data_IF_466233370000
#
_entry.id   IF_466233370000
#
_cell.length_a   1.000
_cell.length_b   1.000
_cell.length_c   1.000
_cell.angle_alpha   90.00
_cell.angle_beta   90.00
_cell.angle_gamma   90.00
#
_symmetry.space_group_name_H-M   'P 1'
#
loop_
_entity.id
_entity.type
_entity.pdbx_description
1 polymer ?
#
# COMPACT_ATOMS: atom_id res chain seq x y z
N UNK A 1 -30.23 -7.26 28.84
CA UNK A 1 -31.14 -7.49 27.39
C UNK A 1 -30.10 -7.89 26.78
N UNK A 2 -29.13 -8.36 25.78
CA UNK A 2 -28.19 -8.54 25.17
C UNK A 2 -28.56 -7.92 23.84
N UNK A 3 -27.80 -6.72 23.20
CA UNK A 3 -28.22 -6.42 22.20
C UNK A 3 -27.92 -7.46 20.89
N UNK A 4 -28.78 -7.37 20.03
CA UNK A 4 -28.81 -7.90 18.71
C UNK A 4 -27.69 -7.93 17.91
N UNK A 5 -26.65 -8.77 17.62
CA UNK A 5 -25.73 -8.65 16.78
C UNK A 5 -26.39 -8.74 15.49
N UNK A 6 -26.25 -7.78 14.82
CA UNK A 6 -27.03 -7.51 13.07
C UNK A 6 -26.26 -8.60 12.57
N UNK A 7 -26.67 -9.95 12.47
CA UNK A 7 -26.26 -11.23 11.52
C UNK A 7 -26.30 -10.83 10.30
N UNK A 8 -26.27 -9.67 9.74
CA UNK A 8 -26.61 -9.42 8.00
C UNK A 8 -25.73 -7.77 7.92
N UNK A 9 -24.33 -7.87 7.70
CA UNK A 9 -23.77 -6.60 8.04
C UNK A 9 -23.88 -5.97 6.25
N UNK A 10 -24.83 -5.36 5.76
CA UNK A 10 -24.85 -4.95 4.32
C UNK A 10 -24.35 -3.65 5.55
N UNK A 11 -23.29 -3.03 4.31
CA UNK A 11 -22.99 -1.46 4.26
C UNK A 11 -24.26 -0.41 4.13
N UNK A 12 -24.60 -0.66 5.30
CA UNK A 12 -25.62 0.21 5.26
C UNK A 12 -25.61 1.76 6.07
N UNK A 13 -24.72 2.86 4.61
CA UNK A 13 -24.57 4.15 5.36
C UNK A 13 -23.86 4.78 4.32
N UNK A 14 -23.80 6.16 4.64
CA UNK A 14 -22.47 7.10 3.80
C UNK A 14 -21.42 6.73 4.79
N UNK A 15 -20.07 6.70 3.78
CA UNK A 15 -18.77 6.57 4.23
C UNK A 15 -18.67 8.29 5.19
N UNK A 16 -18.23 7.23 6.29
CA UNK A 16 -17.34 8.72 7.35
C UNK A 16 -16.61 9.51 6.75
N UNK A 17 -16.51 10.42 7.30
CA UNK A 17 -15.15 11.64 7.01
C UNK A 17 -14.32 10.90 6.21
N UNK A 18 -13.56 10.36 7.85
CA UNK A 18 -12.14 9.75 7.57
C UNK A 18 -11.90 8.49 7.22
N UNK A 19 -12.88 7.92 6.12
CA UNK A 19 -13.54 6.42 5.48
C UNK A 19 -13.02 7.07 3.60
N UNK A 20 -12.95 8.23 3.65
CA UNK A 20 -12.63 8.67 2.11
C UNK A 20 -11.85 8.56 1.75
N UNK A 21 -9.76 8.72 2.18
CA UNK A 21 -8.54 8.32 1.51
C UNK A 21 -8.56 6.71 1.27
N UNK A 22 -9.25 5.95 2.04
CA UNK A 22 -9.49 4.51 1.74
C UNK A 22 -10.37 4.18 0.57
N UNK A 23 -11.66 4.80 0.53
CA UNK A 23 -12.97 4.80 -0.15
C UNK A 23 -12.46 5.30 -1.68
N UNK A 24 -11.14 6.53 -2.00
CA UNK A 24 -10.74 6.75 -3.10
C UNK A 24 -9.58 6.19 -3.30
N UNK A 25 -9.14 5.29 -2.80
CA UNK A 25 -7.96 4.49 -3.37
C UNK A 25 -6.89 5.56 -2.43
N UNK A 26 -7.10 6.80 -1.97
CA UNK A 26 -5.46 7.99 -2.04
C UNK A 26 -4.67 7.13 -0.64
N UNK A 27 -4.96 6.59 0.09
CA UNK A 27 -4.03 5.88 1.20
C UNK A 27 -2.80 5.45 0.19
N UNK A 28 -3.07 4.32 -0.60
CA UNK A 28 -2.09 4.26 -0.92
C UNK A 28 -0.73 4.93 -1.74
N UNK A 29 -1.41 6.14 -3.10
CA UNK A 29 -0.53 7.12 -3.10
C UNK A 29 0.03 7.50 -2.04
N UNK A 30 -0.58 8.43 -1.08
CA UNK A 30 -0.11 8.75 -0.38
C UNK A 30 1.44 8.45 0.56
N UNK A 31 0.96 7.19 0.55
CA UNK A 31 2.37 6.21 1.39
C UNK A 31 3.38 5.59 0.52
N UNK A 32 3.41 5.99 -0.89
CA UNK A 32 4.06 5.64 -1.69
C UNK A 32 4.68 6.77 -1.76
N UNK A 33 4.42 7.98 -1.53
CA UNK A 33 5.06 9.38 -1.95
C UNK A 33 5.77 9.42 -0.90
N UNK A 34 5.41 9.38 0.54
CA UNK A 34 6.15 9.66 1.74
C UNK A 34 7.81 9.19 1.53
N UNK A 35 7.28 7.39 1.12
CA UNK A 35 8.42 6.68 1.06
C UNK A 35 8.98 6.84 0.41
N UNK A 36 9.15 7.54 -0.81
CA UNK A 36 10.15 7.98 -2.37
C UNK A 36 10.54 9.35 -1.49
N UNK A 37 9.93 10.55 -1.04
CA UNK A 37 10.17 10.99 -0.78
C UNK A 37 11.38 11.11 0.69
N UNK A 38 10.99 10.31 1.26
CA UNK A 38 12.36 9.52 2.72
C UNK A 38 13.62 8.98 1.47
N UNK A 39 13.56 7.88 0.98
CA UNK A 39 14.07 7.38 0.04
C UNK A 39 15.19 8.21 -0.73
N UNK A 40 14.38 9.30 -1.42
CA UNK A 40 15.42 10.22 -2.55
C UNK A 40 16.39 11.42 -1.10
N UNK A 41 15.88 11.63 0.19
CA UNK A 41 16.53 12.36 0.71
C UNK A 41 17.50 11.91 1.62
N UNK A 42 17.35 10.34 1.83
CA UNK A 42 18.46 9.69 2.38
C UNK A 42 19.70 9.00 1.05
N UNK A 43 19.37 9.06 -0.21
CA UNK A 43 19.87 8.95 -1.00
C UNK A 43 20.93 10.57 -1.63
N UNK A 44 20.36 11.39 -1.18
CA UNK A 44 20.60 12.61 -1.53
C UNK A 44 20.23 13.57 -2.87
N UNK A 45 19.35 12.70 -3.06
CA UNK A 45 18.89 12.66 -4.72
C UNK A 45 17.25 13.49 -4.61
N UNK A 46 17.21 14.86 -5.50
CA UNK A 46 16.24 16.11 -5.34
C UNK A 46 15.06 15.56 -6.53
N UNK A 47 14.13 15.05 -5.65
CA UNK A 47 12.50 14.49 -6.70
C UNK A 47 11.83 15.95 -7.18
N UNK A 48 11.82 15.72 -8.62
CA UNK A 48 11.59 17.01 -9.40
C UNK A 48 9.24 16.58 -8.71
N UNK A 49 9.05 17.59 -8.73
CA UNK A 49 7.04 17.81 -9.08
C UNK A 49 6.70 16.51 -9.74
N UNK A 50 7.00 16.32 -11.19
CA UNK A 50 6.72 15.39 -11.87
C UNK A 50 6.75 13.72 -11.88
N UNK A 51 7.70 13.90 -11.11
CA UNK A 51 8.22 12.70 -10.23
C UNK A 51 6.93 12.25 -9.19
N UNK A 52 6.71 12.95 -8.54
CA UNK A 52 5.73 12.69 -7.53
C UNK A 52 4.31 13.03 -8.06
N UNK A 53 4.03 13.19 -8.89
CA UNK A 53 2.79 13.13 -9.95
C UNK A 53 2.40 11.91 -10.75
N UNK A 54 3.66 11.31 -11.35
CA UNK A 54 3.79 10.21 -12.07
C UNK A 54 3.49 9.21 -11.36
N UNK A 55 4.18 8.83 -10.20
CA UNK A 55 4.44 7.79 -9.28
C UNK A 55 2.65 7.76 -8.50
N UNK A 56 2.76 8.74 -8.06
CA UNK A 56 1.20 9.05 -7.29
C UNK A 56 -0.01 8.33 -7.89
N UNK A 57 0.00 8.82 -9.35
CA UNK A 57 -1.00 8.75 -10.46
C UNK A 57 -0.79 7.09 -11.05
N UNK A 58 0.24 6.62 -11.05
CA UNK A 58 0.59 5.29 -11.63
C UNK A 58 0.09 4.35 -10.44
N UNK A 59 0.51 4.72 -9.03
CA UNK A 59 -0.06 3.70 -7.52
C UNK A 59 -2.10 4.18 -8.12
N UNK A 60 -2.61 5.59 -7.94
CA UNK A 60 -3.78 5.55 -8.15
C UNK A 60 -4.55 4.49 -9.22
N UNK A 61 -3.83 4.70 -10.40
CA UNK A 61 -4.42 3.58 -11.09
C UNK A 61 -4.63 2.21 -10.94
N UNK A 62 -3.26 1.49 -10.26
CA UNK A 62 -3.16 0.66 -10.02
C UNK A 62 -4.40 -0.20 -9.35
N UNK A 63 -4.57 0.44 -8.16
CA UNK A 63 -5.30 0.70 -7.38
C UNK A 63 -6.86 0.48 -7.48
N UNK A 64 -7.14 1.37 -8.57
CA UNK A 64 -8.14 1.70 -8.66
C UNK A 64 -8.64 0.65 -9.36
N UNK A 65 -8.05 0.88 -10.59
CA UNK A 65 -8.18 -0.80 -11.61
C UNK A 65 -8.43 -2.01 -10.42
N UNK A 66 -7.70 -2.33 -9.49
CA UNK A 66 -8.28 -3.45 -8.76
C UNK A 66 -9.65 -3.66 -8.38
N UNK A 67 -9.95 -2.67 -7.39
CA UNK A 67 -10.85 -2.23 -6.96
C UNK A 67 -11.78 -2.22 -8.12
N UNK A 68 -11.71 -1.44 -8.89
CA UNK A 68 -12.87 -1.24 -10.08
C UNK A 68 -12.96 -2.98 -10.17
N UNK A 69 -12.46 -3.67 -11.09
CA UNK A 69 -12.31 -5.03 -11.83
C UNK A 69 -13.15 -5.81 -10.40
N UNK A 70 -12.50 -5.67 -9.04
CA UNK A 70 -13.28 -6.48 -8.35
C UNK A 70 -14.55 -6.37 -7.93
N UNK A 71 -15.06 -4.74 -7.98
CA UNK A 71 -16.42 -4.35 -7.16
C UNK A 71 -17.22 -4.53 -8.90
N UNK A 72 -16.82 -4.72 -9.95
CA UNK A 72 -17.50 -5.37 -11.10
C UNK A 72 -18.28 -6.70 -11.11
N UNK A 73 -17.07 -7.76 -10.42
CA UNK A 73 -17.37 -9.16 -10.52
C UNK A 73 -18.02 -9.16 -9.45
N UNK A 74 -18.13 -8.54 -8.37
CA UNK A 74 -18.97 -9.13 -7.21
C UNK A 74 -19.89 -8.90 -7.00
N UNK A 75 -20.86 -10.02 -7.09
CA UNK A 75 -22.71 -10.31 -6.70
C UNK A 75 -22.96 -8.68 -5.67
N UNK A 76 -24.12 -7.35 -6.36
CA UNK A 76 -24.28 -6.61 -4.99
C UNK A 76 -24.50 -7.02 -4.06
N UNK A 77 -25.44 -8.11 -4.17
CA UNK A 77 -25.38 -9.02 -2.40
C UNK A 77 -24.17 -9.36 -1.57
N UNK A 78 -23.23 -9.47 -2.16
CA UNK A 78 -21.77 -10.03 -1.64
C UNK A 78 -21.12 -9.12 -0.95
N UNK A 79 -21.44 -7.65 -1.25
CA UNK A 79 -20.63 -6.48 -1.36
C UNK A 79 -20.57 -6.41 0.18
N UNK A 80 -19.29 -6.54 1.05
CA UNK A 80 -19.65 -6.06 2.37
C UNK A 80 -18.22 -5.11 2.56
N UNK A 81 -18.09 -4.29 1.61
CA UNK A 81 -16.98 -3.15 2.00
C UNK A 81 -17.33 -1.90 0.84
N UNK A 82 -17.36 -0.46 2.10
CA UNK A 82 -17.73 0.44 1.28
C UNK A 82 -16.71 0.76 -0.27
N UNK A 83 -16.12 0.24 0.42
CA UNK A 83 -15.25 1.24 -1.23
C UNK A 83 -15.19 0.09 -2.47
N UNK A 84 -15.73 -1.36 -2.18
CA UNK A 84 -16.48 -1.84 -3.59
C UNK A 84 -17.78 -1.25 -3.86
N UNK A 85 -18.38 -1.15 -2.63
CA UNK A 85 -19.59 -0.76 -3.03
C UNK A 85 -19.43 0.84 -3.89
N UNK A 86 -18.73 1.67 -3.93
CA UNK A 86 -18.44 2.61 -4.13
C UNK A 86 -17.68 2.60 -5.80
N UNK A 87 -17.07 2.14 -5.77
CA UNK A 87 -16.55 1.70 -7.54
C UNK A 87 -17.66 1.09 -7.82
N UNK A 88 -18.43 0.15 -7.79
CA UNK A 88 -19.39 -0.40 -8.42
C UNK A 88 -20.74 0.76 -8.65
N UNK A 89 -20.88 1.41 -7.45
CA UNK A 89 -21.85 2.55 -7.80
C UNK A 89 -21.39 3.35 -9.15
N UNK A 90 -20.21 3.97 -8.59
CA UNK A 90 -19.45 4.68 -9.82
C UNK A 90 -19.34 4.37 -10.68
N UNK A 91 -19.02 2.85 -11.64
CA UNK A 91 -18.08 2.49 -12.20
C UNK A 91 -17.79 3.79 -13.46
N UNK A 92 -18.49 3.92 -14.11
CA UNK A 92 -18.50 4.89 -15.27
C UNK A 92 -17.80 6.19 -15.14
N UNK A 93 -18.34 6.67 -14.21
CA UNK A 93 -17.28 8.02 -13.78
C UNK A 93 -16.26 7.69 -13.38
N UNK A 94 -15.73 6.91 -12.58
CA UNK A 94 -14.61 6.34 -12.53
C UNK A 94 -13.82 5.66 -13.45
N UNK A 95 -14.18 4.87 -14.44
CA UNK A 95 -13.64 4.81 -15.76
C UNK A 95 -12.91 5.81 -16.40
N UNK A 96 -13.85 7.05 -16.42
CA UNK A 96 -13.61 8.03 -17.22
C UNK A 96 -12.81 9.10 -16.76
N UNK A 97 -12.60 8.99 -15.44
CA UNK A 97 -12.05 9.76 -14.42
C UNK A 97 -10.34 8.71 -14.48
N UNK A 98 -10.17 7.89 -14.17
CA UNK A 98 -9.34 6.84 -14.71
C UNK A 98 -8.48 6.94 -16.02
N UNK A 99 -9.28 6.99 -17.13
CA UNK A 99 -8.80 7.69 -18.51
C UNK A 99 -8.03 9.22 -18.12
N UNK A 100 -8.74 9.71 -17.75
CA UNK A 100 -7.84 10.89 -17.91
C UNK A 100 -6.78 11.10 -17.01
N UNK A 101 -6.74 10.30 -15.72
CA UNK A 101 -5.31 10.07 -15.14
C UNK A 101 -4.08 9.63 -15.62
N UNK A 102 -4.99 8.12 -16.52
CA UNK A 102 -3.49 7.53 -17.63
C UNK A 102 -2.66 8.53 -18.33
N UNK A 103 -4.07 9.19 -19.20
CA UNK A 103 -3.65 10.00 -20.41
C UNK A 103 -2.43 10.95 -19.75
N UNK A 104 -3.40 12.11 -18.95
CA UNK A 104 -2.53 13.02 -18.08
C UNK A 104 -0.82 12.72 -17.59
N UNK A 105 -0.83 11.36 -17.18
CA UNK A 105 0.46 10.65 -16.41
C UNK A 105 1.15 10.26 -17.74
N UNK A 106 0.31 9.94 -18.69
CA UNK A 106 1.58 9.14 -19.94
C UNK A 106 2.38 10.39 -20.47
N UNK A 107 1.09 11.52 -20.93
CA UNK A 107 1.29 13.18 -21.53
C UNK A 107 2.71 13.44 -20.85
N UNK A 108 2.49 13.92 -18.92
CA UNK A 108 3.72 14.22 -18.33
C UNK A 108 5.04 12.95 -18.56
N UNK A 109 4.56 11.84 -18.62
CA UNK A 109 5.97 10.81 -18.64
C UNK A 109 6.40 11.23 -20.17
N UNK A 110 5.82 11.39 -21.05
CA UNK A 110 6.50 11.98 -22.37
C UNK A 110 7.07 12.94 -22.49
N UNK A 111 6.30 14.47 -21.82
CA UNK A 111 6.97 15.81 -21.97
C UNK A 111 7.82 15.59 -21.03
N UNK A 112 8.39 14.51 -19.76
CA UNK A 112 8.97 15.35 -18.28
C UNK A 112 10.49 14.57 -18.04
N UNK A 113 9.61 12.75 -18.75
CA UNK A 113 11.05 11.81 -18.07
C UNK A 113 11.85 12.02 -19.10
N UNK A 114 13.72 11.30 -18.14
CA UNK A 114 14.53 11.17 -18.75
C UNK A 114 14.53 9.58 -19.46
N UNK A 115 15.27 9.46 -20.48
CA UNK A 115 15.32 7.91 -20.68
C UNK A 115 15.44 6.55 -19.32
N UNK A 116 16.37 7.31 -18.65
CA UNK A 116 16.83 6.02 -17.73
C UNK A 116 15.54 5.89 -16.48
N UNK A 117 14.90 7.40 -16.10
CA UNK A 117 13.89 7.47 -15.71
C UNK A 117 12.16 6.88 -16.45
N UNK A 118 12.29 6.54 -17.62
CA UNK A 118 11.92 5.64 -18.43
C UNK A 118 11.64 4.33 -18.23
N UNK A 119 13.21 3.95 -18.67
CA UNK A 119 13.59 2.47 -18.30
C UNK A 119 13.39 2.17 -16.76
N UNK A 120 13.25 2.72 -15.76
CA UNK A 120 13.15 2.59 -14.45
C UNK A 120 11.77 2.24 -14.21
N UNK A 121 10.34 3.25 -14.89
CA UNK A 121 9.54 3.15 -14.74
C UNK A 121 8.86 1.82 -15.49
N UNK A 122 9.49 1.56 -16.54
CA UNK A 122 8.42 0.23 -16.93
C UNK A 122 9.10 -0.84 -16.61
N UNK A 123 10.24 -0.78 -15.99
CA UNK A 123 10.67 -1.87 -15.09
C UNK A 123 9.65 -2.47 -13.84
N UNK A 124 9.48 -1.06 -13.40
CA UNK A 124 8.40 -1.76 -12.25
C UNK A 124 6.96 -1.48 -12.72
N UNK A 125 6.16 -0.83 -13.77
CA UNK A 125 5.16 -1.27 -14.39
C UNK A 125 4.85 -2.58 -15.11
N UNK A 126 5.82 -3.23 -15.70
CA UNK A 126 6.05 -5.19 -16.14
C UNK A 126 5.17 -5.42 -15.18
N UNK A 127 5.94 -5.78 -13.91
CA UNK A 127 5.42 -6.82 -12.77
C UNK A 127 4.22 -6.13 -12.34
N UNK A 128 3.63 -4.83 -12.22
CA UNK A 128 2.28 -4.20 -12.15
C UNK A 128 1.63 -4.76 -12.38
N UNK A 129 1.65 -4.74 -14.02
CA UNK A 129 0.84 -5.24 -15.29
C UNK A 129 0.68 -6.91 -14.80
N UNK A 130 2.05 -7.85 -15.25
CA UNK A 130 1.81 -8.87 -14.72
C UNK A 130 0.73 -9.49 -13.51
N UNK A 131 1.14 -9.10 -12.06
CA UNK A 131 0.22 -8.68 -11.39
C UNK A 131 -0.92 -8.65 -10.99
N UNK A 132 -1.31 -7.56 -11.90
CA UNK A 132 -2.75 -7.04 -12.30
C UNK A 132 -3.47 -8.36 -13.32
N UNK A 133 -3.15 -8.77 -14.24
CA UNK A 133 -3.29 -9.67 -15.03
C UNK A 133 -3.76 -10.93 -14.66
N UNK A 134 -2.41 -11.37 -13.64
CA UNK A 134 -2.47 -12.93 -13.39
C UNK A 134 -3.24 -12.83 -12.26
N UNK A 135 -3.49 -11.86 -11.28
CA UNK A 135 -4.50 -11.76 -9.88
C UNK A 135 -5.84 -11.53 -10.32
N UNK A 136 -6.02 -10.86 -11.30
CA UNK A 136 -7.44 -10.49 -12.20
C UNK A 136 -8.23 -11.42 -13.14
N UNK A 137 -7.29 -12.04 -13.94
CA UNK A 137 -7.86 -12.65 -15.16
C UNK A 137 -7.82 -14.29 -14.92
N UNK A 138 -6.48 -14.91 -14.69
CA UNK A 138 -5.83 -16.06 -14.71
C UNK A 138 -6.05 -17.02 -13.49
N UNK A 139 -5.64 -16.70 -12.13
CA UNK A 139 -5.33 -17.40 -11.24
C UNK A 139 -6.54 -17.63 -9.92
N UNK A 140 -8.33 -16.93 -10.41
CA UNK A 140 -9.27 -16.80 -9.37
C UNK A 140 -9.16 -18.39 -8.69
N UNK A 141 -9.01 -19.67 -8.94
CA UNK A 141 -9.56 -21.09 -8.89
C UNK A 141 -8.54 -22.29 -8.36
N UNK A 142 -6.89 -21.53 -9.01
CA UNK A 142 -5.97 -22.05 -8.55
C UNK A 142 -5.55 -22.15 -7.02
N UNK A 143 -5.17 -23.13 -6.34
CA UNK A 143 -4.91 -23.33 -4.86
C UNK A 143 -3.49 -22.65 -4.56
N UNK A 144 -2.45 -22.66 -6.00
CA UNK A 144 -1.27 -22.06 -5.72
C UNK A 144 -1.33 -20.74 -6.27
N UNK A 145 -1.54 -19.56 -5.62
CA UNK A 145 -1.29 -18.00 -6.04
C UNK A 145 -0.31 -17.41 -5.14
N UNK A 146 0.63 -17.07 -6.00
CA UNK A 146 1.61 -16.15 -5.18
C UNK A 146 1.10 -14.63 -3.60
N UNK A 147 1.18 -15.02 -2.70
CA UNK A 147 0.50 -14.26 -1.76
C UNK A 147 0.22 -12.69 -2.40
N UNK A 148 -0.74 -12.56 -2.50
CA UNK A 148 -0.76 -11.15 -3.02
C UNK A 148 -0.35 -10.06 -2.27
N UNK A 149 -0.11 -10.34 -0.48
CA UNK A 149 0.53 -9.44 0.06
C UNK A 149 1.86 -8.98 0.08
N UNK A 150 2.84 -10.28 -0.95
CA UNK A 150 4.06 -9.98 -1.00
C UNK A 150 4.45 -9.58 -2.44
N UNK A 151 3.66 -9.54 -3.51
CA UNK A 151 3.91 -9.28 -4.32
C UNK A 151 2.99 -7.67 -4.36
N UNK A 152 2.48 -6.87 -3.66
CA UNK A 152 2.14 -5.57 -3.17
C UNK A 152 3.51 -5.21 -2.36
N UNK A 153 3.99 -6.09 -1.88
CA UNK A 153 4.66 -4.79 -0.68
C UNK A 153 5.80 -5.12 -1.35
N UNK A 154 6.48 -5.60 -2.72
CA UNK A 154 7.73 -5.89 -3.35
C UNK A 154 7.19 -4.23 -4.56
N UNK A 155 6.14 -4.63 -5.08
CA UNK A 155 5.51 -3.20 -5.88
C UNK A 155 5.55 -2.13 -4.86
N UNK A 156 5.24 -2.00 -3.88
CA UNK A 156 5.41 -0.81 -2.86
C UNK A 156 6.87 -0.44 -3.06
N UNK A 157 7.77 -1.24 -2.60
CA UNK A 157 9.32 -1.09 -2.75
C UNK A 157 10.30 -0.72 -3.79
N UNK A 158 9.85 -1.40 -4.98
CA UNK A 158 10.09 -1.02 -6.30
C UNK A 158 9.67 0.66 -6.94
N UNK A 159 7.77 0.67 -6.66
CA UNK A 159 8.03 1.89 -6.98
C UNK A 159 8.17 2.70 -6.43
N UNK A 160 8.77 2.86 -4.83
CA UNK A 160 9.29 3.85 -3.69
C UNK A 160 10.59 4.05 -4.16
N UNK A 161 11.42 3.58 -4.73
CA UNK A 161 12.58 3.58 -5.42
C UNK A 161 12.80 3.96 -6.56
N UNK A 162 11.86 3.98 -7.37
CA UNK A 162 11.70 3.83 -8.84
C UNK A 162 12.62 5.04 -9.44
N UNK A 163 12.17 6.44 -8.87
CA UNK A 163 13.24 7.54 -9.32
C UNK A 163 13.97 7.99 -8.63
N UNK A 164 14.22 7.57 -7.40
CA UNK A 164 15.30 7.40 -6.64
C UNK A 164 17.03 6.90 -7.28
N UNK A 165 16.54 5.68 -7.61
CA UNK A 165 17.47 5.04 -8.65
C UNK A 165 17.73 4.69 -9.84
N UNK A 166 16.85 5.72 -10.37
CA UNK A 166 16.51 6.25 -12.02
C UNK A 166 17.86 6.41 -12.17
N UNK A 167 18.69 5.45 -12.88
CA UNK A 167 20.28 5.53 -13.51
C UNK A 167 21.54 6.01 -12.51
N UNK A 168 20.83 5.41 -11.62
CA UNK A 168 21.80 5.40 -10.27
C UNK A 168 21.41 4.35 -9.09
N UNK A 169 21.97 3.14 -9.72
CA UNK A 169 22.22 2.45 -9.09
C UNK A 169 23.09 2.24 -8.40
N UNK A 170 24.33 3.30 -8.45
CA UNK A 170 25.17 3.42 -6.98
C UNK A 170 24.92 3.84 -5.68
N UNK A 171 23.78 4.36 -5.83
CA UNK A 171 22.96 4.48 -4.96
C UNK A 171 22.22 3.62 -4.07
N UNK A 172 21.41 2.85 -4.38
CA UNK A 172 21.52 1.31 -3.53
C UNK A 172 21.87 1.05 -2.43
N UNK A 173 23.02 0.57 -2.01
CA UNK A 173 23.54 0.84 -0.90
C UNK A 173 23.03 1.65 0.51
N UNK A 174 23.09 3.18 0.00
CA UNK A 174 22.62 4.03 0.77
C UNK A 174 21.10 3.77 1.38
N UNK A 175 20.58 3.55 0.37
CA UNK A 175 19.05 3.15 0.59
C UNK A 175 18.49 1.42 0.92
N UNK A 176 19.29 0.71 0.68
CA UNK A 176 18.96 -0.79 0.87
C UNK A 176 18.32 -0.50 2.35
N UNK A 177 18.93 -0.73 3.54
CA UNK A 177 18.41 -1.12 5.00
C UNK A 177 16.41 -0.61 5.18
N UNK A 178 16.69 1.35 4.43
CA UNK A 178 15.18 1.54 4.37
C UNK A 178 14.00 1.06 3.71
N UNK A 179 15.24 0.78 2.21
CA UNK A 179 13.92 0.26 1.48
C UNK A 179 13.19 -0.84 2.03
N UNK A 180 14.46 -1.86 2.46
CA UNK A 180 13.86 -3.12 3.16
C UNK A 180 12.86 -3.48 3.96
N UNK A 181 13.17 -2.85 4.72
CA UNK A 181 12.09 -2.23 6.49
C UNK A 181 10.85 -1.79 5.46
N UNK A 182 10.89 -0.74 4.28
CA UNK A 182 9.82 -0.05 3.79
C UNK A 182 8.57 -1.64 3.43
N UNK A 183 9.41 -2.23 2.65
CA UNK A 183 9.04 -3.14 1.89
C UNK A 183 8.40 -4.42 3.17
N UNK A 184 9.24 -4.79 3.99
CA UNK A 184 8.63 -5.49 5.25
C UNK A 184 7.45 -4.39 5.62
N UNK A 185 7.52 -3.48 5.77
CA UNK A 185 6.23 -2.64 6.81
C UNK A 185 4.70 -2.43 5.47
N UNK A 186 5.22 -2.66 4.72
CA UNK A 186 4.18 -3.33 3.53
C UNK A 186 3.41 -4.32 3.67
N UNK A 187 4.78 -5.55 3.72
CA UNK A 187 3.88 -6.46 3.81
C UNK A 187 3.37 -7.02 5.17
N UNK A 188 3.79 -6.51 6.07
CA UNK A 188 3.20 -6.43 7.72
C UNK A 188 1.70 -6.03 8.01
N UNK A 189 1.70 -4.82 6.74
CA UNK A 189 0.60 -4.09 6.89
C UNK A 189 -0.54 -4.46 6.40
N UNK A 190 -0.44 -5.47 4.68
CA UNK A 190 -1.20 -6.61 4.31
C UNK A 190 -1.54 -7.45 5.16
N UNK A 191 -0.86 -8.32 5.87
CA UNK A 191 -0.95 -9.21 6.04
C UNK A 191 -1.49 -9.17 7.29
N UNK A 192 -1.24 -8.53 8.29
CA UNK A 192 -2.67 -8.39 9.45
C UNK A 192 -3.73 -7.65 8.51
N UNK A 193 -3.93 -6.93 8.13
CA UNK A 193 -5.00 -6.58 7.48
C UNK A 193 -5.97 -7.87 7.08
N UNK A 194 -5.06 -8.63 6.29
CA UNK A 194 -5.43 -9.53 5.87
C UNK A 194 -5.91 -10.94 6.81
N UNK A 195 -5.21 -10.81 7.99
CA UNK A 195 -5.43 -11.63 9.56
C UNK A 195 -6.75 -11.22 10.21
N UNK A 196 -7.38 -9.87 9.65
CA UNK A 196 -8.19 -9.09 10.85
C UNK A 196 -9.47 -9.24 9.73
N UNK A 197 -9.57 -9.66 8.56
CA UNK A 197 -10.61 -9.50 7.48
C UNK A 197 -10.57 -10.90 7.02
N UNK A 198 -10.17 -12.08 7.67
CA UNK A 198 -10.14 -13.44 7.31
C UNK A 198 -11.65 -14.01 6.55
N UNK A 199 -12.22 -13.53 7.63
CA UNK A 199 -13.81 -13.75 7.19
C UNK A 199 -14.41 -13.34 6.29
N UNK A 200 -14.22 -11.84 6.00
CA UNK A 200 -14.09 -11.30 4.63
C UNK A 200 -13.77 -12.01 3.40
N UNK A 201 -11.71 -12.02 3.26
CA UNK A 201 -11.39 -12.71 2.15
C UNK A 201 -12.32 -14.03 2.00
N UNK A 202 -12.91 -15.29 3.10
CA UNK A 202 -13.30 -15.93 2.60
C UNK A 202 -14.70 -16.38 1.99
N UNK A 203 -15.54 -15.05 2.54
CA UNK A 203 -16.97 -14.58 1.46
C UNK A 203 -16.64 -14.37 0.33
N UNK A 204 -15.34 -13.46 0.30
CA UNK A 204 -15.11 -12.94 -0.92
C UNK A 204 -14.25 -14.38 -2.24
N UNK A 205 -13.97 -14.76 -1.50
CA UNK A 205 -13.46 -16.21 -2.32
C UNK A 205 -11.77 -15.94 -2.97
N UNK A 206 -11.35 -14.80 -1.67
CA UNK A 206 -10.10 -14.45 -2.21
C UNK A 206 -9.22 -15.04 -1.43
N UNK A 207 -8.04 -15.52 -1.68
CA UNK A 207 -7.01 -16.58 -0.92
C UNK A 207 -6.06 -15.24 -0.56
N UNK A 208 -5.71 -15.47 1.22
CA UNK A 208 -4.80 -14.51 1.47
C UNK A 208 -3.71 -15.37 2.50
N UNK A 209 -2.27 -14.70 2.31
CA UNK A 209 -1.53 -15.52 3.26
C UNK A 209 -1.81 -16.21 4.77
N UNK A 210 -2.92 -15.08 5.23
CA UNK A 210 -3.83 -15.73 6.22
C UNK A 210 -4.28 -16.90 6.66
N UNK A 211 -4.64 -16.64 5.61
CA UNK A 211 -5.77 -18.37 4.96
C UNK A 211 -4.91 -19.30 5.02
N UNK A 212 -3.81 -18.88 3.68
CA UNK A 212 -3.28 -20.29 3.25
C UNK A 212 -2.16 -20.89 4.94
N UNK A 213 -1.71 -20.04 5.52
CA UNK A 213 -0.58 -20.18 6.64
C UNK A 213 -1.52 -19.88 7.93
N UNK A 214 -2.46 -20.28 8.18
CA UNK A 214 -2.90 -19.97 9.59
C UNK A 214 -2.09 -19.83 10.80
N UNK A 215 -1.03 -20.71 11.20
CA UNK A 215 0.10 -20.77 12.08
C UNK A 215 0.96 -19.91 12.12
N UNK A 216 1.03 -19.23 11.10
CA UNK A 216 1.58 -18.22 11.12
C UNK A 216 1.34 -16.48 11.56
N UNK A 217 0.25 -16.56 11.87
CA UNK A 217 -0.45 -15.74 12.70
C UNK A 217 0.46 -14.77 14.00
N UNK A 218 0.90 -15.70 14.73
CA UNK A 218 1.46 -15.11 15.78
C UNK A 218 3.11 -14.37 14.96
N UNK A 219 3.43 -15.03 14.15
CA UNK A 219 4.86 -14.41 13.74
C UNK A 219 4.76 -13.42 12.78
N UNK A 220 3.58 -12.73 12.35
CA UNK A 220 2.94 -11.82 11.75
C UNK A 220 2.61 -11.21 12.46
N UNK A 221 2.45 -11.33 14.09
CA UNK A 221 1.90 -10.29 14.98
C UNK A 221 3.29 -9.77 15.81
N UNK A 222 3.91 -10.04 15.48
CA UNK A 222 5.86 -10.09 16.10
C UNK A 222 6.64 -8.71 14.99
N UNK A 223 6.02 -9.07 13.86
CA UNK A 223 6.88 -8.57 12.71
C UNK A 223 6.78 -7.28 13.26
N UNK A 224 5.94 -6.29 13.11
CA UNK A 224 5.94 -4.40 13.44
C UNK A 224 6.99 -4.41 14.45
N UNK A 225 6.98 -5.22 15.62
CA UNK A 225 8.05 -4.68 17.14
C UNK A 225 9.31 -5.42 16.20
N UNK A 226 9.56 -6.12 15.15
CA UNK A 226 11.15 -7.03 14.92
C UNK A 226 11.28 -5.78 14.29
N UNK A 227 10.39 -5.15 13.19
CA UNK A 227 10.42 -4.11 12.14
C UNK A 227 11.27 -2.72 13.19
N UNK A 228 10.44 -2.27 14.26
CA UNK A 228 10.81 -0.83 14.91
C UNK A 228 12.26 -1.49 15.72
N UNK A 229 12.34 -2.66 16.26
CA UNK A 229 13.85 -2.56 16.75
C UNK A 229 14.87 -2.65 15.48
N UNK A 230 14.37 -3.13 14.59
CA UNK A 230 16.07 -3.00 13.94
C UNK A 230 15.97 -1.67 13.23
N UNK A 231 15.09 -1.46 13.08
CA UNK A 231 14.80 0.16 12.05
C UNK A 231 15.71 1.33 13.46
N UNK A 232 15.07 1.12 14.79
CA UNK A 232 15.67 1.86 15.81
C UNK A 232 17.24 1.57 16.23
N UNK A 233 17.66 0.43 16.09
CA UNK A 233 18.90 0.04 16.26
C UNK A 233 19.51 0.68 14.96
N UNK A 234 19.13 0.38 13.35
CA UNK A 234 19.78 1.16 12.59
C UNK A 234 20.09 2.99 12.24
N UNK A 235 18.96 3.10 12.87
CA UNK A 235 18.76 4.57 12.85
C UNK A 235 19.75 5.50 14.00
N UNK A 236 20.53 4.32 14.80
CA UNK A 236 21.38 4.79 15.59
C UNK A 236 22.82 5.21 14.98
N UNK A 237 23.04 4.31 14.14
CA UNK A 237 24.57 4.12 13.43
C UNK A 237 24.59 4.79 12.36
N UNK A 238 23.06 5.21 11.65
CA UNK A 238 23.07 6.35 10.65
C UNK A 238 23.64 7.20 10.45
N UNK A 239 24.23 7.98 9.27
CA UNK A 239 24.46 9.11 9.03
C UNK A 239 22.96 10.14 9.32
N UNK A 240 22.72 11.25 9.53
CA UNK A 240 22.22 11.75 9.43
C UNK A 240 21.09 11.92 8.63
N UNK A 241 21.14 11.96 7.41
CA UNK A 241 20.45 11.96 6.02
C UNK A 241 19.59 10.74 5.76
N UNK A 242 20.41 9.39 6.55
CA UNK A 242 19.42 7.94 6.60
C UNK A 242 18.75 8.30 8.20
N UNK A 243 19.05 8.92 8.78
CA UNK A 243 18.35 8.80 10.21
C UNK A 243 16.59 8.59 10.37
N UNK A 244 16.43 10.01 9.87
CA UNK A 244 14.71 10.24 9.93
C UNK A 244 14.38 9.06 8.87
N UNK A 245 14.58 8.61 7.76
CA UNK A 245 13.91 7.06 6.65
C UNK A 245 13.98 6.21 7.94
N UNK A 246 14.98 5.87 8.68
CA UNK A 246 14.82 4.44 9.73
C UNK A 246 14.20 5.05 10.72
N UNK A 247 14.04 6.37 11.24
CA UNK A 247 13.18 6.56 12.63
C UNK A 247 12.01 6.69 12.15
N UNK A 248 11.30 6.96 11.06
CA UNK A 248 10.33 7.05 10.35
C UNK A 248 9.44 5.47 10.21
N UNK A 249 10.27 4.56 10.17
CA UNK A 249 10.44 3.25 9.65
C UNK A 249 10.04 2.50 11.02
N UNK A 250 11.19 2.88 11.97
CA UNK A 250 10.58 2.55 13.85
C UNK A 250 9.56 2.60 14.18
N UNK A 251 9.13 4.18 14.27
CA UNK A 251 7.83 4.83 14.61
C UNK A 251 6.60 4.06 13.97
N UNK A 252 6.78 3.55 11.71
CA UNK A 252 5.67 2.71 11.22
C UNK A 252 5.42 1.41 12.20
N UNK A 253 6.78 0.48 12.81
CA UNK A 253 6.55 -0.65 13.02
C UNK A 253 5.71 -0.39 14.64
N UNK A 254 6.31 0.58 15.47
CA UNK A 254 5.53 0.52 16.67
C UNK A 254 4.30 1.34 16.06
N UNK A 255 3.67 1.82 15.72
CA UNK A 255 2.04 2.31 15.12
C UNK A 255 1.16 1.06 14.96
N UNK A 256 2.10 0.08 13.84
CA UNK A 256 1.42 -1.31 13.43
C UNK A 256 0.98 -1.92 14.62
N UNK A 257 2.62 -2.16 15.31
CA UNK A 257 2.28 -3.05 16.26
C UNK A 257 1.15 -2.51 17.13
N UNK A 258 0.94 -1.14 17.37
CA UNK A 258 -0.64 -0.50 18.13
C UNK A 258 -1.43 -0.73 17.95
N UNK A 259 -1.71 -1.10 16.53
CA UNK A 259 -2.93 -0.95 15.96
C UNK A 259 -3.29 -2.30 16.04
N UNK A 260 -2.35 -3.51 16.10
CA UNK A 260 -2.79 -4.84 16.20
C UNK A 260 -3.15 -5.21 17.67
N UNK A 261 -2.34 -4.51 18.32
CA UNK A 261 -3.04 -4.90 19.84
C UNK A 261 -4.34 -4.33 20.28
N UNK A 262 -4.94 -3.10 19.89
CA UNK A 262 -5.81 -2.70 19.64
C UNK A 262 -7.11 -2.49 18.71
N UNK A 263 -6.75 -3.61 17.91
CA UNK A 263 -7.82 -3.79 16.73
C UNK A 263 -9.45 -4.45 17.00
N UNK A 264 -8.96 -5.14 18.01
CA UNK A 264 -10.75 -5.61 18.27
C UNK A 264 -11.65 -5.11 19.23
N UNK A 265 -10.83 -3.46 19.76
CA UNK A 265 -11.40 -2.62 20.15
C UNK A 265 -12.07 -1.63 19.05
N UNK A 266 -11.04 -1.05 17.97
CA UNK A 266 -11.03 0.16 17.16
C UNK A 266 -12.23 -0.56 15.94
N UNK A 267 -12.19 -2.05 16.28
CA UNK A 267 -13.08 -2.34 14.76
C UNK A 267 -12.11 -2.82 13.69
N UNK A 268 -12.93 -3.17 12.87
CA UNK A 268 -11.82 -3.77 11.72
C UNK A 268 -11.59 -2.46 10.56
N UNK A 269 -12.85 -1.45 10.30
CA UNK A 269 -12.73 -0.24 9.48
C UNK A 269 -11.60 0.19 9.96
N UNK A 270 -11.43 0.91 11.34
CA UNK A 270 -10.32 1.94 12.08
C UNK A 270 -9.10 1.18 11.79
N UNK A 271 -9.41 -0.16 12.54
CA UNK A 271 -7.90 -0.55 12.29
C UNK A 271 -7.35 -0.58 10.85
N UNK A 272 -7.90 -0.62 9.70
CA UNK A 272 -7.53 -0.84 8.36
C UNK A 272 -6.86 0.36 8.16
N UNK A 273 -7.66 1.65 8.51
CA UNK A 273 -7.15 2.89 8.15
C UNK A 273 -6.04 3.62 8.99
N UNK A 274 -5.67 3.08 10.02
CA UNK A 274 -5.18 3.43 11.51
C UNK A 274 -3.85 2.70 10.88
N UNK A 275 -3.42 1.70 10.05
CA UNK A 275 -2.53 0.44 9.70
C UNK A 275 -2.09 1.05 8.46
N UNK A 276 -2.80 2.07 8.10
CA UNK A 276 -2.46 2.58 6.44
C UNK A 276 -1.72 3.96 6.69
N UNK A 277 -2.46 4.45 7.80
CA UNK A 277 -1.93 5.99 8.33
C UNK A 277 -0.81 5.44 8.89
N UNK A 278 -0.30 4.57 9.76
CA UNK A 278 1.11 4.53 10.48
C UNK A 278 2.37 4.13 9.40
N UNK A 279 1.83 3.76 8.10
CA UNK A 279 2.86 3.99 7.04
C UNK A 279 3.23 5.59 6.36
N UNK A 280 2.61 6.56 7.22
CA UNK A 280 2.70 8.08 6.93
C UNK A 280 3.61 8.64 7.74
N UNK A 281 4.18 8.04 8.61
CA UNK A 281 5.48 8.34 9.30
C UNK A 281 6.43 9.00 8.98
N UNK A 282 6.87 9.11 7.61
CA UNK A 282 7.89 9.58 6.51
C UNK A 282 7.69 11.40 6.82
N UNK A 283 6.26 11.45 6.58
CA UNK A 283 5.65 12.73 6.46
C UNK A 283 6.12 13.84 7.72
N UNK A 284 6.59 13.49 8.56
CA UNK A 284 6.47 13.95 9.77
C UNK A 284 8.24 14.96 9.65
N UNK A 285 9.17 13.96 9.34
CA UNK A 285 10.40 14.40 9.12
C UNK A 285 10.47 15.60 7.86
N UNK A 286 9.96 14.92 7.03
CA UNK A 286 9.80 15.85 5.29
C UNK A 286 9.01 17.27 5.88
N UNK A 287 8.03 17.39 6.49
CA UNK A 287 7.29 18.60 7.11
C UNK A 287 8.07 19.69 8.06
N UNK A 288 9.03 19.17 8.87
CA UNK A 288 9.80 19.32 9.92
C UNK A 288 11.07 20.12 8.68
N UNK A 289 11.54 19.50 8.19
CA UNK A 289 12.57 19.99 7.06
C UNK A 289 13.65 19.32 6.84
N UNK A 290 13.80 18.00 7.98
CA UNK A 290 14.71 17.04 8.32
C UNK A 290 14.86 16.40 7.32
#
# INVERSE_FOLDING_TARGET
MPRSHDRHGYVSGRPHWWQWPTVLSLDAPLVALAWQSGLARAAQVTLRGHHLLILGAGVWLAYAADRWLEGWRLDPAQIRTQRHWFYQRWRWPLAILWMLVLAGALGLAGARLQPAEWAAGLLVLAPVLAYLLSHQLIHRTHPWRAPKEICVALLFGAGAACFPLAGRWDLLPAIAVPLILFTLLCFTNCVLISVWEDDVDRTHGQTSLALQFPQGRPFVRALPWLIAGVAGIASWSAHATGTAVLASAAASGVLLGGVDLAHRRLGRQLARILADVALLTPLVPLWLGQ
#
